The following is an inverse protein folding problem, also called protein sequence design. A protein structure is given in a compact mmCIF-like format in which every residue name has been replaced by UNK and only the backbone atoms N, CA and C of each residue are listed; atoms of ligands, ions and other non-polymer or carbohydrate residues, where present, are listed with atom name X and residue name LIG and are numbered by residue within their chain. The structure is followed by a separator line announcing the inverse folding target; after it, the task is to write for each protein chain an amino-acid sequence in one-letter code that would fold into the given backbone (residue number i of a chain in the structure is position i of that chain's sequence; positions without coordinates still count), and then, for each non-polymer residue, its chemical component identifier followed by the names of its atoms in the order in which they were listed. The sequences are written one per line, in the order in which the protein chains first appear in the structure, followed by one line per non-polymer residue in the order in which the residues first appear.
data_IF_611995818231
#
_entry.id   IF_611995818231
#
_cell.length_a   1.000
_cell.length_b   1.000
_cell.length_c   1.000
_cell.angle_alpha   90.00
_cell.angle_beta   90.00
_cell.angle_gamma   90.00
#
_symmetry.space_group_name_H-M   'P 1'
#
loop_
_entity.id
_entity.type
_entity.pdbx_description
1 polymer ?
#
# COMPACT_ATOMS: atom_id res chain seq x y z
N UNK A 1 -1.64 -9.14 7.40
CA UNK A 1 -2.80 -9.16 6.15
C UNK A 1 -2.57 -9.77 4.67
N UNK A 2 -2.75 -10.71 4.15
CA UNK A 2 -2.71 -11.38 2.98
C UNK A 2 -3.42 -11.66 2.20
N UNK A 3 -3.40 -11.50 1.16
CA UNK A 3 -4.27 -12.07 -0.09
C UNK A 3 -4.30 -10.86 -0.95
N UNK A 4 -5.31 -10.79 -2.34
CA UNK A 4 -5.28 -9.51 -3.08
C UNK A 4 -6.91 -9.54 -3.57
N UNK A 5 -7.51 -7.97 -3.27
CA UNK A 5 -8.83 -7.75 -3.22
C UNK A 5 -8.70 -7.16 -4.27
N UNK A 6 -9.28 -7.18 -5.29
CA UNK A 6 -9.74 -5.80 -6.55
C UNK A 6 -11.02 -5.48 -6.54
N UNK A 7 -11.31 -3.94 -6.23
CA UNK A 7 -12.10 -3.55 -6.36
C UNK A 7 -12.01 -2.30 -6.97
N UNK A 8 -13.23 -1.63 -7.64
CA UNK A 8 -13.31 -0.72 -8.46
C UNK A 8 -13.90 0.85 -7.31
N UNK A 9 -12.96 2.03 -7.80
CA UNK A 9 -13.23 2.99 -7.24
C UNK A 9 -14.40 3.59 -7.89
N UNK A 10 -15.07 4.54 -6.18
CA UNK A 10 -16.12 4.83 -6.76
C UNK A 10 -15.99 6.37 -7.22
N UNK A 11 -17.12 6.84 -7.66
CA UNK A 11 -16.55 8.11 -8.83
C UNK A 11 -16.28 9.68 -7.80
N UNK A 12 -16.04 8.86 -6.18
CA UNK A 12 -15.58 9.74 -5.26
C UNK A 12 -13.92 9.09 -4.36
N UNK A 13 -13.55 8.40 -5.29
CA UNK A 13 -12.31 7.83 -5.17
C UNK A 13 -12.32 6.96 -4.02
N UNK A 14 -13.41 6.80 -3.75
CA UNK A 14 -13.39 5.89 -2.50
C UNK A 14 -13.06 4.00 -3.10
N UNK A 15 -12.38 3.11 -1.70
CA UNK A 15 -12.14 2.02 -2.02
C UNK A 15 -12.95 1.31 -0.71
N UNK A 16 -13.46 0.19 -0.91
CA UNK A 16 -13.42 -0.79 -0.05
C UNK A 16 -12.95 -1.30 0.97
N UNK A 17 -12.45 -1.45 2.02
CA UNK A 17 -11.85 -2.68 3.20
C UNK A 17 -11.79 -3.85 3.28
N UNK A 18 -11.70 -4.37 2.69
CA UNK A 18 -11.33 -5.91 2.57
C UNK A 18 -11.78 -6.51 3.86
N UNK A 19 -12.80 -7.43 3.62
CA UNK A 19 -13.48 -8.12 4.83
C UNK A 19 -12.56 -8.71 6.22
N UNK A 20 -11.60 -9.26 5.45
CA UNK A 20 -10.25 -9.81 6.52
C UNK A 20 -9.33 -9.15 6.41
N UNK A 21 -9.58 -7.65 6.34
CA UNK A 21 -8.66 -6.54 6.96
C UNK A 21 -8.73 -5.82 8.09
N UNK A 22 -10.16 -5.71 7.57
CA UNK A 22 -10.88 -5.18 9.28
C UNK A 22 -11.08 -4.99 10.51
N UNK A 23 -10.30 -5.78 11.08
CA UNK A 23 -10.11 -6.11 12.86
C UNK A 23 -8.72 -5.33 12.40
N UNK A 24 -7.63 -6.00 11.59
CA UNK A 24 -6.18 -5.17 11.65
C UNK A 24 -6.34 -3.97 11.29
N UNK A 25 -7.25 -2.93 10.02
CA UNK A 25 -6.93 -1.97 9.90
C UNK A 25 -7.98 -1.15 11.29
N UNK A 26 -8.78 -1.66 11.77
CA UNK A 26 -9.77 -0.97 12.14
C UNK A 26 -10.60 0.60 11.99
N UNK A 27 -10.75 1.29 12.86
CA UNK A 27 -12.09 2.51 12.34
C UNK A 27 -10.92 3.39 12.10
N UNK A 28 -9.44 3.97 12.40
CA UNK A 28 -8.41 4.75 11.38
C UNK A 28 -7.02 3.90 11.23
N UNK A 29 -6.25 4.46 10.09
CA UNK A 29 -5.37 4.33 9.30
C UNK A 29 -4.85 5.22 8.44
N UNK A 30 -3.59 5.18 7.70
CA UNK A 30 -2.89 5.88 7.36
C UNK A 30 -2.76 5.29 5.95
N UNK A 31 -2.92 6.27 4.61
CA UNK A 31 -2.48 5.48 3.47
C UNK A 31 -1.33 6.86 3.18
N UNK A 32 -0.15 6.27 2.74
CA UNK A 32 1.03 7.41 2.00
C UNK A 32 1.61 6.63 1.20
N UNK A 33 2.04 7.38 0.02
CA UNK A 33 3.60 6.91 -1.01
C UNK A 33 3.62 5.76 -0.44
N UNK A 34 4.25 4.83 -1.58
CA UNK A 34 5.53 4.00 -1.58
C UNK A 34 6.06 3.54 -2.78
N UNK A 35 7.42 2.90 -3.01
CA UNK A 35 7.58 2.62 -4.15
C UNK A 35 8.85 1.85 -4.46
N UNK A 36 9.25 0.90 -5.18
CA UNK A 36 10.35 0.05 -5.29
C UNK A 36 10.59 0.07 -6.51
N UNK A 37 11.84 -0.12 -6.20
CA UNK A 37 12.48 -0.42 -7.74
C UNK A 37 13.23 -1.65 -7.42
N UNK A 38 13.06 -2.58 -8.86
CA UNK A 38 13.15 -3.56 -9.21
C UNK A 38 14.68 -3.73 -9.67
N UNK A 39 15.54 -4.91 -9.30
CA UNK A 39 16.91 -5.14 -10.23
C UNK A 39 16.74 -4.88 -11.50
N UNK A 40 16.01 -4.70 -12.27
CA UNK A 40 16.44 -4.61 -13.72
C UNK A 40 15.85 -2.79 -13.95
N UNK A 41 15.73 -2.33 -12.91
CA UNK A 41 15.26 -0.67 -12.84
C UNK A 41 14.16 -0.23 -12.99
N UNK A 42 12.91 -0.97 -13.42
CA UNK A 42 11.32 -0.73 -12.94
C UNK A 42 11.31 -0.69 -12.09
N UNK A 43 10.60 0.79 -11.84
CA UNK A 43 9.88 1.55 -11.06
C UNK A 43 8.38 1.40 -10.34
N UNK A 44 8.40 0.78 -9.27
CA UNK A 44 6.64 1.23 -9.20
C UNK A 44 6.35 1.41 -8.13
N UNK A 45 5.40 2.40 -8.39
CA UNK A 45 4.61 3.08 -7.45
C UNK A 45 3.14 2.69 -7.06
N UNK A 46 2.88 3.04 -5.77
CA UNK A 46 2.01 2.23 -4.91
C UNK A 46 1.42 2.95 -3.92
N UNK A 47 0.42 2.68 -3.10
CA UNK A 47 0.15 3.26 -1.66
C UNK A 47 0.46 2.36 -0.36
N UNK A 48 0.66 3.04 0.41
CA UNK A 48 1.02 1.73 1.97
C UNK A 48 -0.46 2.15 2.13
N UNK A 49 -1.07 0.82 2.77
CA UNK A 49 -1.65 0.71 4.09
C UNK A 49 -1.08 0.57 5.73
N UNK A 50 -1.18 1.73 6.42
CA UNK A 50 -0.72 1.10 7.59
C UNK A 50 -1.84 1.74 9.17
N UNK A 51 -1.92 0.53 9.49
CA UNK A 51 -2.88 0.20 10.97
C UNK A 51 -2.18 0.99 11.69
N UNK A 52 -2.87 1.65 12.67
CA UNK A 52 -1.93 2.88 13.76
C UNK A 52 -0.82 2.32 13.93
N UNK A 53 -0.58 1.07 14.54
CA UNK A 53 0.56 1.07 15.63
C UNK A 53 1.77 0.97 14.25
N UNK A 54 1.81 0.29 13.14
CA UNK A 54 2.76 0.54 12.14
C UNK A 54 2.50 2.16 11.56
N UNK A 55 1.92 2.67 11.53
CA UNK A 55 2.08 4.03 11.73
C UNK A 55 2.96 5.02 12.38
N UNK A 56 2.68 4.82 13.73
CA UNK A 56 3.09 5.19 14.84
C UNK A 56 4.73 4.86 15.28
N UNK A 57 5.10 3.19 14.17
CA UNK A 57 6.78 2.93 14.56
C UNK A 57 7.24 3.61 12.99
N UNK A 58 6.93 3.80 12.22
CA UNK A 58 7.16 5.12 11.09
C UNK A 58 7.49 6.56 11.87
N UNK A 59 6.24 6.68 12.18
CA UNK A 59 6.34 8.06 12.54
C UNK A 59 8.06 8.09 13.57
N UNK A 60 7.89 7.40 14.60
CA UNK A 60 9.32 7.51 15.60
C UNK A 60 10.31 6.70 14.95
N UNK A 61 10.51 6.35 13.80
CA UNK A 61 11.62 6.55 12.76
C UNK A 61 11.84 7.72 11.69
N UNK A 62 10.53 8.32 11.56
CA UNK A 62 10.97 9.42 10.87
C UNK A 62 11.43 10.94 11.58
N UNK A 63 10.85 10.86 12.94
CA UNK A 63 11.18 11.35 14.20
C UNK A 63 12.45 11.24 14.53
N UNK A 64 13.55 10.29 14.30
CA UNK A 64 14.81 9.45 14.70
C UNK A 64 15.81 10.14 13.52
N UNK A 65 15.42 10.39 12.31
CA UNK A 65 16.03 10.98 11.08
C UNK A 65 17.24 12.15 11.47
N UNK A 66 18.37 12.08 11.43
CA UNK A 66 19.36 13.33 11.34
C UNK A 66 18.74 14.42 11.22
N UNK A 67 18.98 15.51 11.20
CA UNK A 67 18.23 17.04 10.63
C UNK A 67 18.70 17.16 9.23
N UNK A 68 19.66 17.05 8.80
CA UNK A 68 19.94 16.68 7.40
C UNK A 68 19.34 15.81 6.45
N UNK A 69 18.46 15.20 7.02
CA UNK A 69 17.31 14.21 6.32
C UNK A 69 15.88 14.86 6.55
N UNK A 70 15.45 16.07 7.07
CA UNK A 70 14.60 16.30 7.64
C UNK A 70 13.78 16.33 6.25
N UNK A 71 14.12 17.17 5.14
CA UNK A 71 12.98 17.06 3.92
C UNK A 71 12.40 15.47 3.68
N UNK A 72 12.95 14.45 3.86
CA UNK A 72 12.45 13.78 3.48
C UNK A 72 10.72 13.69 4.89
N UNK A 73 10.84 13.63 5.64
CA UNK A 73 9.85 13.80 7.00
C UNK A 73 8.43 14.34 6.17
N UNK A 74 9.47 15.86 5.70
CA UNK A 74 8.22 16.85 4.78
C UNK A 74 7.52 16.68 3.74
N UNK A 75 8.23 15.71 2.78
CA UNK A 75 7.73 15.04 1.83
C UNK A 75 6.61 13.88 2.41
N UNK A 76 7.03 12.96 2.97
CA UNK A 76 6.59 11.69 3.29
C UNK A 76 5.37 11.88 4.26
N UNK A 77 4.78 12.97 5.37
CA UNK A 77 3.86 13.28 5.81
C UNK A 77 2.52 14.03 4.87
N UNK A 78 3.59 15.18 3.94
CA UNK A 78 3.00 15.94 2.74
C UNK A 78 1.78 14.92 1.84
N UNK A 79 2.49 13.82 1.87
CA UNK A 79 2.03 12.75 0.75
C UNK A 79 1.34 11.85 1.55
N UNK A 80 0.88 12.02 2.47
CA UNK A 80 0.32 10.74 4.00
C UNK A 80 -1.69 11.17 4.16
N UNK A 81 -2.36 10.42 4.37
CA UNK A 81 -3.56 10.33 4.52
C UNK A 81 -4.33 9.83 5.62
N UNK A 82 -4.62 10.47 6.69
CA UNK A 82 -5.67 9.56 7.57
C UNK A 82 -7.37 9.17 7.15
N UNK A 83 -7.32 8.03 7.49
CA UNK A 83 -8.52 7.55 6.80
C UNK A 83 -9.54 6.62 7.36
N UNK A 84 -10.66 7.26 7.41
CA UNK A 84 -11.21 6.60 8.64
C UNK A 84 -12.78 5.97 7.69
N UNK A 85 -12.88 4.81 7.65
CA UNK A 85 -14.57 4.22 6.76
C UNK A 85 -15.27 4.43 7.53
N UNK A 86 -16.30 4.54 6.38
CA UNK A 86 -17.69 4.79 6.35
C UNK A 86 -18.52 3.60 6.83
N UNK A 87 -19.68 3.77 7.64
CA UNK A 87 -20.77 2.84 7.61
C UNK A 87 -20.81 1.56 6.68
N UNK A 88 -20.37 1.75 5.58
CA UNK A 88 -20.31 0.29 4.52
C UNK A 88 -18.90 0.28 4.12
N UNK A 89 -17.94 0.59 5.05
CA UNK A 89 -16.48 0.29 5.21
C UNK A 89 -15.64 0.74 3.93
N UNK A 90 -16.17 1.83 3.25
CA UNK A 90 -15.33 2.44 2.48
C UNK A 90 -14.40 3.99 3.21
N UNK A 91 -13.48 3.74 2.36
CA UNK A 91 -12.35 5.25 2.69
C UNK A 91 -12.03 5.80 1.92
N UNK A 92 -12.00 6.83 1.66
CA UNK A 92 -11.33 7.40 0.26
C UNK A 92 -9.93 8.34 0.49
N UNK A 93 -9.83 8.06 -1.39
CA UNK A 93 -7.69 7.89 -1.37
C UNK A 93 -8.19 9.76 -2.14
N UNK A 94 -7.29 10.84 -1.04
CA UNK A 94 -7.19 12.22 -1.96
C UNK A 94 -6.48 11.59 -3.52
N UNK A 95 -6.92 12.53 -4.21
CA UNK A 95 -6.77 12.30 -5.58
C UNK A 95 -5.15 12.66 -5.94
N UNK A 96 -4.23 12.97 -4.99
CA UNK A 96 -3.04 13.24 -5.29
C UNK A 96 -2.49 11.98 -4.97
N UNK A 97 -2.67 11.30 -4.25
CA UNK A 97 -2.77 10.01 -4.05
C UNK A 97 -2.91 8.84 -4.99
N UNK A 98 -3.97 9.10 -5.28
CA UNK A 98 -4.50 8.63 -6.16
C UNK A 98 -3.80 8.64 -7.61
N UNK A 99 -3.71 9.60 -7.99
CA UNK A 99 -2.93 9.97 -9.41
C UNK A 99 -1.08 9.81 -8.94
N UNK A 100 -0.73 10.00 -8.33
CA UNK A 100 0.54 8.90 -8.08
C UNK A 100 0.99 7.50 -8.16
N UNK A 101 -0.28 7.15 -7.68
CA UNK A 101 -0.30 5.31 -7.85
C UNK A 101 -1.02 4.94 -9.34
N UNK A 102 -1.79 5.83 -9.55
CA UNK A 102 -2.40 5.13 -11.10
C UNK A 102 -3.74 4.68 -10.99
N UNK A 103 -4.56 5.38 -9.79
CA UNK A 103 -5.73 4.66 -9.28
C UNK A 103 -6.81 5.38 -10.42
N UNK A 104 -7.22 4.79 -11.39
CA UNK A 104 -8.15 5.47 -12.19
C UNK A 104 -9.81 4.54 -11.69
N UNK A 105 -9.53 3.10 -12.25
CA UNK A 105 -11.03 2.81 -12.36
C UNK A 105 -10.61 1.47 -10.88
N UNK A 106 -10.11 0.90 -11.25
CA UNK A 106 -10.33 -0.86 -10.32
C UNK A 106 -8.76 -0.71 -9.75
N UNK A 107 -8.92 -0.97 -8.18
CA UNK A 107 -7.31 -0.67 -7.12
C UNK A 107 -7.26 -2.42 -6.95
N UNK A 108 -5.86 -2.62 -6.47
CA UNK A 108 -6.04 -4.12 -5.55
C UNK A 108 -5.04 -3.35 -4.98
N UNK A 109 -5.93 -4.03 -3.46
CA UNK A 109 -5.91 -4.01 -2.24
C UNK A 109 -4.80 -5.41 -1.79
N UNK A 110 -3.37 -5.39 -1.62
CA UNK A 110 -2.80 -6.97 -1.18
C UNK A 110 -2.13 -6.64 -0.17
N UNK A 111 -2.65 -7.83 0.69
CA UNK A 111 -1.89 -7.72 1.93
C UNK A 111 -0.38 -7.98 1.94
N UNK A 112 0.37 -7.27 3.08
CA UNK A 112 1.76 -7.52 2.98
C UNK A 112 1.99 -7.47 4.76
N UNK A 113 1.54 -8.87 5.29
CA UNK A 113 1.59 -8.81 6.54
C UNK A 113 1.70 -7.90 7.20
N UNK A 114 2.26 -7.26 7.78
CA UNK A 114 1.49 -5.77 9.23
C UNK A 114 0.40 -4.81 8.04
N UNK A 115 0.76 -5.07 6.67
CA UNK A 115 -0.10 -3.59 6.24
C UNK A 115 -0.25 -4.22 5.28
N UNK A 116 -0.76 -3.19 4.33
CA UNK A 116 -1.21 -3.88 3.24
C UNK A 116 -0.81 -2.40 2.03
N UNK A 117 -0.65 -2.88 0.18
CA UNK A 117 -0.97 -1.68 -0.81
C UNK A 117 -1.78 -2.08 -1.31
N UNK A 118 -1.89 -0.53 -1.77
CA UNK A 118 -3.06 -0.47 -2.85
C UNK A 118 -2.00 -0.17 -4.52
N UNK A 119 -2.67 -0.79 -5.55
CA UNK A 119 -2.19 -0.54 -6.69
C UNK A 119 -3.04 -0.40 -7.84
N UNK A 120 -2.36 0.44 -8.40
CA UNK A 120 -3.06 0.10 -10.17
C UNK A 120 -3.73 -1.75 -10.34
N UNK A 121 -4.73 -1.32 -10.57
CA UNK A 121 -4.94 -3.27 -10.45
C UNK A 121 -4.47 -3.96 -11.48
N UNK A 122 -3.95 -3.45 -13.01
CA UNK A 122 -3.85 -4.01 -14.18
C UNK A 122 -2.18 -3.95 -14.02
N UNK A 123 -1.55 -3.30 -13.27
CA UNK A 123 0.13 -3.07 -13.12
C UNK A 123 0.17 -4.44 -12.03
N UNK A 124 -0.84 -4.39 -10.72
CA UNK A 124 -0.48 -5.21 -10.21
C UNK A 124 -0.42 -7.13 -10.62
N UNK A 125 -1.59 -6.97 -11.53
CA UNK A 125 -2.16 -8.21 -12.14
C UNK A 125 -0.64 -8.65 -13.21
N UNK A 126 -0.28 -7.93 -13.69
CA UNK A 126 0.90 -8.09 -14.85
C UNK A 126 2.04 -8.73 -13.74
N UNK A 127 1.98 -7.88 -12.79
CA UNK A 127 3.46 -8.01 -12.14
C UNK A 127 2.99 -9.00 -11.33
N UNK A 128 2.27 -9.60 -10.43
CA UNK A 128 1.81 -10.84 -9.62
C UNK A 128 2.08 -12.23 -10.51
N UNK A 129 1.42 -11.50 -12.03
CA UNK A 129 1.60 -13.05 -13.26
C UNK A 129 2.95 -13.45 -13.20
N UNK A 130 4.41 -12.30 -13.43
CA UNK A 130 5.14 -12.63 -13.95
C UNK A 130 5.92 -13.03 -12.66
N UNK A 131 5.46 -12.70 -11.24
CA UNK A 131 6.31 -13.28 -9.85
C UNK A 131 5.83 -14.79 -9.74
N UNK A 132 4.31 -14.90 -10.14
CA UNK A 132 4.02 -16.39 -10.18
C UNK A 132 4.97 -17.66 -10.92
N UNK A 133 5.82 -17.41 -11.65
CA UNK A 133 6.42 -18.75 -12.26
C UNK A 133 7.14 -19.39 -11.48
N UNK A 134 7.34 -20.66 -11.80
CA UNK A 134 8.02 -21.43 -10.26
C UNK A 134 9.12 -21.79 -10.70
N UNK A 135 9.98 -21.71 -11.29
CA UNK A 135 11.42 -20.98 -11.22
C UNK A 135 11.43 -19.95 -9.99
N UNK A 136 10.40 -18.35 -10.22
CA UNK A 136 10.64 -17.34 -8.91
C UNK A 136 10.24 -18.25 -7.71
N UNK A 137 8.76 -18.95 -8.07
CA UNK A 137 8.63 -19.46 -6.30
C UNK A 137 9.93 -20.42 -5.99
N UNK A 138 10.32 -21.08 -6.43
CA UNK A 138 11.18 -22.14 -5.99
C UNK A 138 12.36 -21.32 -5.68
N UNK A 139 12.44 -20.24 -6.19
CA UNK A 139 13.80 -19.04 -5.64
C UNK A 139 13.45 -18.65 -4.01
N UNK A 140 12.18 -18.36 -3.98
CA UNK A 140 12.12 -17.57 -3.23
C UNK A 140 11.26 -18.93 -1.72
N UNK A 141 11.15 -19.99 -2.37
CA UNK A 141 11.29 -21.23 -1.06
C UNK A 141 12.60 -21.07 -0.67
N UNK A 142 13.66 -21.35 -1.55
CA UNK A 142 15.05 -21.47 -1.53
C UNK A 142 15.15 -20.46 -0.43
N UNK A 143 15.19 -19.13 -0.73
CA UNK A 143 15.36 -18.02 0.36
C UNK A 143 14.98 -18.03 1.88
N UNK A 144 13.62 -18.72 1.83
CA UNK A 144 12.95 -18.94 2.71
C UNK A 144 13.19 -19.57 3.21
N UNK A 145 14.26 -21.00 3.03
CA UNK A 145 14.49 -22.20 3.84
C UNK A 145 13.22 -23.35 4.11
N UNK A 146 12.41 -23.47 2.91
CA UNK A 146 11.23 -24.44 2.65
C UNK A 146 11.61 -25.16 1.49
#
# INVERSE_FOLDING_TARGET
MTGTYLHNLDGKGRLFVPANFREELGTCFYVAVGANREPDGTLYQYLNVYPMPEWDRLCEKLAALPSSKAAISDTFFANAAKCEPDSQNRFMIPKKLRDYAGLEKEGAIVGNNKKAKIWNAEVWKAKDEAALSGDRVADMMDLLGF
#
